data_IF_935387682533
#
_entry.id   IF_935387682533
#
_cell.length_a   1.000
_cell.length_b   1.000
_cell.length_c   1.000
_cell.angle_alpha   90.00
_cell.angle_beta   90.00
_cell.angle_gamma   90.00
#
_symmetry.space_group_name_H-M   'P 1'
#
loop_
_entity.id
_entity.type
_entity.pdbx_description
1 polymer ?
#
# COMPACT_ATOMS: atom_id res chain seq x y z
N UNK A 1 -25.56 -7.86 16.94
CA UNK A 1 -24.73 -9.09 15.90
C UNK A 1 -25.02 -9.70 14.51
N UNK A 2 -25.51 -10.35 14.12
CA UNK A 2 -25.85 -11.12 12.56
C UNK A 2 -26.26 -9.41 11.86
N UNK A 3 -27.35 -8.57 12.25
CA UNK A 3 -27.77 -7.36 11.66
C UNK A 3 -26.48 -6.57 10.87
N UNK A 4 -25.49 -5.96 12.54
CA UNK A 4 -24.56 -5.22 12.00
C UNK A 4 -23.23 -6.08 10.92
N UNK A 5 -23.20 -7.56 11.05
CA UNK A 5 -22.50 -8.21 10.25
C UNK A 5 -22.90 -8.19 9.05
N UNK A 6 -24.19 -8.42 8.81
CA UNK A 6 -24.83 -8.14 7.06
C UNK A 6 -24.72 -6.70 6.83
N UNK A 7 -24.98 -5.68 7.59
CA UNK A 7 -24.50 -4.39 7.16
C UNK A 7 -23.12 -4.45 6.48
N UNK A 8 -22.13 -4.93 7.89
CA UNK A 8 -20.83 -4.55 7.50
C UNK A 8 -20.28 -5.32 5.93
N UNK A 9 -21.29 -6.45 5.61
CA UNK A 9 -20.80 -7.24 4.42
C UNK A 9 -21.17 -6.58 3.03
N UNK A 10 -22.38 -5.91 3.36
CA UNK A 10 -23.36 -5.50 2.03
C UNK A 10 -21.91 -4.22 1.96
N UNK A 11 -21.84 -3.23 3.08
CA UNK A 11 -20.97 -2.13 2.65
C UNK A 11 -19.48 -2.65 2.56
N UNK A 12 -19.06 -3.41 3.04
CA UNK A 12 -17.96 -3.92 2.06
C UNK A 12 -17.79 -4.43 0.77
N UNK A 13 -18.68 -4.83 0.56
CA UNK A 13 -19.29 -5.71 -1.01
C UNK A 13 -19.35 -3.82 -2.27
N UNK A 14 -20.45 -3.22 -1.51
CA UNK A 14 -20.60 -1.67 -1.89
C UNK A 14 -19.28 -0.69 -2.12
N UNK A 15 -18.04 -0.79 -1.18
CA UNK A 15 -17.27 0.15 -1.52
C UNK A 15 -16.22 -0.99 -1.99
N UNK A 16 -16.27 -1.86 -2.55
CA UNK A 16 -15.41 -2.90 -3.51
C UNK A 16 -15.81 -2.23 -5.13
N UNK A 17 -17.45 -1.72 -5.11
CA UNK A 17 -18.07 -1.11 -6.23
C UNK A 17 -17.57 0.32 -6.95
N UNK A 18 -17.02 1.13 -5.57
CA UNK A 18 -16.83 2.73 -5.62
C UNK A 18 -15.49 2.84 -6.91
N UNK A 19 -15.58 3.62 -7.66
CA UNK A 19 -14.65 3.97 -8.74
C UNK A 19 -13.15 4.10 -7.66
N UNK A 20 -12.07 3.38 -8.41
CA UNK A 20 -10.65 3.54 -7.52
C UNK A 20 -10.38 4.74 -7.29
N UNK A 21 -9.56 5.09 -6.06
CA UNK A 21 -9.59 6.71 -5.65
C UNK A 21 -8.08 6.53 -6.36
N UNK A 22 -7.65 8.50 -6.50
CA UNK A 22 -6.16 8.41 -7.44
C UNK A 22 -4.75 7.66 -6.48
N UNK A 23 -5.25 7.18 -4.93
CA UNK A 23 -4.19 6.47 -4.63
C UNK A 23 -4.38 4.97 -4.12
N UNK A 24 -3.22 4.45 -4.94
CA UNK A 24 -3.10 2.70 -4.96
C UNK A 24 -4.16 2.02 -3.83
N UNK A 25 -4.95 1.29 -3.42
CA UNK A 25 -4.97 0.93 -1.85
C UNK A 25 -5.66 2.18 -1.07
N UNK A 26 -6.04 3.36 -1.60
CA UNK A 26 -6.98 4.13 -0.88
C UNK A 26 -8.34 3.62 -0.99
N UNK A 27 -9.06 3.97 0.44
CA UNK A 27 -10.75 3.23 0.37
C UNK A 27 -11.33 4.49 1.23
N UNK A 28 -12.51 4.63 0.88
CA UNK A 28 -13.07 5.46 1.60
C UNK A 28 -13.31 4.70 3.54
N UNK A 29 -13.31 3.75 3.47
CA UNK A 29 -13.50 2.87 4.84
C UNK A 29 -14.79 2.51 5.00
N UNK A 30 -15.95 2.65 4.19
CA UNK A 30 -17.26 2.51 4.15
C UNK A 30 -17.62 1.66 5.66
N UNK A 31 -17.05 0.25 4.95
CA UNK A 31 -16.96 -0.91 5.91
C UNK A 31 -16.82 -0.85 7.44
N UNK A 32 -15.76 -0.05 7.73
CA UNK A 32 -15.06 0.57 9.20
C UNK A 32 -15.88 1.57 9.67
N UNK A 33 -16.91 2.11 9.14
CA UNK A 33 -18.32 2.88 9.72
C UNK A 33 -18.53 1.83 10.90
N UNK A 34 -19.32 0.54 10.41
CA UNK A 34 -19.68 -0.66 11.39
C UNK A 34 -18.88 -1.12 12.29
N UNK A 35 -17.91 -1.27 12.27
CA UNK A 35 -16.59 -1.96 13.10
C UNK A 35 -16.31 -0.83 14.21
N UNK A 36 -16.47 0.35 14.07
CA UNK A 36 -16.69 1.89 15.17
C UNK A 36 -17.65 1.92 15.12
N UNK A 37 -18.96 1.44 15.07
CA UNK A 37 -20.08 1.32 16.26
C UNK A 37 -20.36 0.32 16.78
N UNK A 38 -20.09 -1.21 15.91
CA UNK A 38 -19.58 -2.16 16.95
C UNK A 38 -18.94 -2.06 18.35
N UNK A 39 -17.43 -1.76 17.99
CA UNK A 39 -17.18 -1.07 19.54
C UNK A 39 -17.10 -0.19 20.58
N UNK A 40 -18.38 0.71 19.85
CA UNK A 40 -18.88 1.30 20.81
C UNK A 40 -20.03 0.47 21.85
N UNK A 41 -20.91 -0.26 21.07
CA UNK A 41 -22.43 -1.14 21.69
C UNK A 41 -22.03 -2.22 22.48
N UNK A 42 -20.59 -2.85 21.98
CA UNK A 42 -20.42 -4.34 22.16
C UNK A 42 -19.02 -4.46 22.87
N UNK A 43 -18.16 -3.38 22.72
CA UNK A 43 -16.92 -3.63 22.70
C UNK A 43 -15.82 -4.42 22.17
N UNK A 44 -14.90 -4.79 22.69
CA UNK A 44 -13.47 -4.72 21.53
C UNK A 44 -13.52 -6.62 21.09
N UNK A 45 -14.43 -7.09 21.76
CA UNK A 45 -14.00 -8.87 21.21
C UNK A 45 -15.05 -9.08 20.25
N UNK A 46 -16.04 -7.99 20.38
CA UNK A 46 -17.35 -8.44 19.35
C UNK A 46 -17.26 -7.40 18.12
N UNK A 47 -16.49 -6.39 17.78
CA UNK A 47 -15.45 -6.02 17.15
C UNK A 47 -14.77 -6.24 16.34
N UNK A 48 -13.69 -6.73 17.15
CA UNK A 48 -12.94 -7.65 16.04
C UNK A 48 -13.58 -8.93 15.69
N UNK A 49 -14.46 -9.90 16.27
CA UNK A 49 -14.96 -10.79 15.81
C UNK A 49 -15.80 -10.72 14.08
N UNK A 50 -16.10 -9.14 14.28
CA UNK A 50 -17.47 -8.18 13.18
C UNK A 50 -16.16 -8.29 12.07
N UNK A 51 -15.07 -7.51 12.32
CA UNK A 51 -13.89 -7.15 11.17
C UNK A 51 -13.68 -8.23 11.08
N UNK A 52 -13.41 -9.53 10.99
CA UNK A 52 -12.69 -10.66 10.84
C UNK A 52 -14.13 -11.22 10.14
N UNK A 53 -14.65 -11.83 10.55
CA UNK A 53 -15.96 -12.25 9.94
C UNK A 53 -16.69 -11.54 8.87
N UNK A 54 -16.81 -10.10 8.92
CA UNK A 54 -17.02 -9.36 7.57
C UNK A 54 -15.92 -9.78 6.75
N UNK A 55 -14.68 -9.24 7.00
CA UNK A 55 -13.60 -9.51 5.84
C UNK A 55 -13.29 -10.81 4.79
N UNK A 56 -13.80 -12.30 5.48
CA UNK A 56 -13.92 -13.35 5.17
C UNK A 56 -15.17 -13.39 4.46
N UNK A 57 -16.26 -13.29 4.68
CA UNK A 57 -17.37 -13.19 4.09
C UNK A 57 -17.63 -12.32 2.93
N UNK A 58 -16.82 -10.85 3.08
CA UNK A 58 -17.21 -9.96 2.37
C UNK A 58 -16.36 -10.78 0.96
N UNK A 59 -15.08 -10.78 1.52
CA UNK A 59 -13.92 -11.29 0.32
C UNK A 59 -14.43 -12.60 -0.74
N UNK A 60 -15.01 -13.46 0.39
CA UNK A 60 -15.98 -14.93 -0.65
C UNK A 60 -16.94 -14.04 -1.53
N UNK A 61 -17.61 -13.69 -1.11
CA UNK A 61 -18.77 -12.65 -1.92
C UNK A 61 -18.57 -12.32 -3.29
N UNK A 62 -17.05 -11.15 -3.54
CA UNK A 62 -16.16 -10.74 -4.10
C UNK A 62 -15.55 -11.50 -4.89
N UNK A 63 -15.39 -12.46 -4.27
CA UNK A 63 -14.62 -13.73 -4.85
C UNK A 63 -12.73 -13.58 -5.08
N UNK A 64 -12.60 -12.82 -3.92
CA UNK A 64 -11.07 -12.65 -3.79
C UNK A 64 -10.57 -13.02 -2.50
N UNK A 65 -11.03 -14.24 -1.66
CA UNK A 65 -11.21 -14.73 -0.56
C UNK A 65 -9.33 -15.57 -0.76
N UNK A 66 -8.57 -15.39 0.50
CA UNK A 66 -7.09 -15.28 -0.03
C UNK A 66 -6.47 -14.52 -0.78
N UNK A 67 -6.99 -14.05 -1.62
CA UNK A 67 -5.91 -13.29 -2.53
C UNK A 67 -5.39 -12.01 -1.76
N UNK A 68 -4.58 -11.09 -2.03
CA UNK A 68 -4.01 -10.01 -1.75
C UNK A 68 -4.59 -8.91 -1.61
N UNK A 69 -5.87 -8.38 -2.08
CA UNK A 69 -7.01 -7.69 -1.10
C UNK A 69 -7.71 -8.04 -0.04
N UNK A 70 -7.68 -9.57 0.44
CA UNK A 70 -7.88 -9.88 1.67
C UNK A 70 -7.40 -9.93 2.73
N UNK A 71 -5.80 -9.77 2.38
CA UNK A 71 -4.72 -10.02 3.41
C UNK A 71 -4.78 -8.34 3.98
N UNK A 72 -4.56 -7.65 2.74
CA UNK A 72 -5.19 -5.97 2.87
C UNK A 72 -6.02 -5.98 3.97
N UNK A 73 -7.44 -5.82 3.78
CA UNK A 73 -8.13 -5.87 4.89
C UNK A 73 -8.53 -6.40 6.02
N UNK A 74 -8.05 -7.41 5.70
CA UNK A 74 -7.91 -8.23 7.51
C UNK A 74 -6.80 -8.11 8.19
N UNK A 75 -5.39 -7.06 7.66
CA UNK A 75 -4.79 -6.99 8.82
C UNK A 75 -5.12 -5.21 8.96
N UNK A 76 -5.77 -4.79 7.94
CA UNK A 76 -5.67 -3.25 7.93
C UNK A 76 -6.97 -2.84 9.47
N UNK A 77 -7.75 -4.49 9.23
CA UNK A 77 -9.04 -4.16 10.06
C UNK A 77 -8.97 -4.14 11.70
N UNK A 78 -7.58 -5.61 11.53
CA UNK A 78 -7.67 -5.98 13.03
C UNK A 78 -6.73 -4.61 13.52
N UNK A 79 -5.55 -4.62 13.09
CA UNK A 79 -4.92 -3.80 13.55
C UNK A 79 -5.66 -2.13 14.20
N UNK A 80 -6.26 -1.58 12.89
CA UNK A 80 -7.38 -0.60 13.03
C UNK A 80 -8.34 -0.73 14.47
N UNK A 81 -9.01 -1.90 14.76
CA UNK A 81 -9.91 -2.32 15.60
C UNK A 81 -8.80 -2.07 16.96
N UNK A 82 -7.94 -2.56 16.85
CA UNK A 82 -6.74 -2.97 18.22
C UNK A 82 -6.45 -1.39 18.82
N UNK A 83 -6.54 -0.60 17.52
CA UNK A 83 -5.71 1.09 18.19
C UNK A 83 -6.77 1.46 18.53
N UNK A 84 -8.23 1.65 18.18
CA UNK A 84 -9.51 2.13 18.40
C UNK A 84 -9.60 1.47 19.85
N UNK A 85 -9.52 0.45 19.72
CA UNK A 85 -9.68 -0.35 21.52
C UNK A 85 -8.80 0.05 22.82
N UNK A 86 -7.57 0.08 21.89
CA UNK A 86 -6.93 0.71 22.83
C UNK A 86 -6.76 2.08 23.42
N UNK A 87 -7.32 3.62 22.36
CA UNK A 87 -7.45 4.48 22.85
C UNK A 87 -8.92 4.55 23.79
N UNK A 88 -9.97 3.59 23.22
CA UNK A 88 -10.83 3.62 24.28
C UNK A 88 -10.58 3.37 26.02
N UNK A 89 -10.01 2.13 25.65
CA UNK A 89 -9.12 1.90 26.99
C UNK A 89 -8.53 2.83 27.99
N UNK A 90 -7.39 3.20 27.56
CA UNK A 90 -6.26 4.24 27.83
C UNK A 90 -6.80 5.65 27.96
N UNK A 91 -7.32 6.32 27.10
CA UNK A 91 -7.99 7.52 26.92
C UNK A 91 -9.17 8.22 27.26
N UNK A 92 -10.05 6.99 28.41
CA UNK A 92 -11.02 7.26 28.89
C UNK A 92 -12.43 8.13 28.75
N UNK A 93 -12.22 8.04 27.30
CA UNK A 93 -13.29 9.27 26.63
C UNK A 93 -12.75 10.93 26.11
N UNK A 94 -11.65 10.82 25.89
CA UNK A 94 -11.05 11.95 25.40
C UNK A 94 -10.95 12.08 24.08
N UNK A 95 -11.07 11.31 23.42
CA UNK A 95 -11.83 10.85 21.97
C UNK A 95 -12.81 10.76 21.63
N UNK A 96 -13.24 11.45 20.77
CA UNK A 96 -14.78 11.46 19.80
C UNK A 96 -14.53 10.13 19.05
N UNK A 97 -15.97 9.50 19.18
CA UNK A 97 -15.87 8.74 17.66
C UNK A 97 -15.06 8.93 16.56
N UNK A 98 -14.76 10.50 16.13
CA UNK A 98 -14.59 10.92 14.87
C UNK A 98 -12.83 10.68 15.51
N UNK A 99 -12.19 11.48 16.42
CA UNK A 99 -10.88 11.31 16.97
C UNK A 99 -10.52 9.37 16.78
N UNK A 100 -11.29 9.00 17.03
CA UNK A 100 -11.25 7.13 17.31
C UNK A 100 -11.25 6.73 15.92
N UNK A 101 -11.87 7.30 14.92
CA UNK A 101 -12.25 6.78 13.53
C UNK A 101 -10.44 7.20 12.77
N UNK A 102 -10.33 8.48 13.20
CA UNK A 102 -9.12 8.93 12.10
C UNK A 102 -7.75 8.31 12.96
N UNK A 103 -7.82 7.82 13.93
CA UNK A 103 -6.25 7.38 14.71
C UNK A 103 -6.88 5.39 14.07
N UNK A 104 -8.31 4.90 13.84
CA UNK A 104 -7.95 3.87 13.09
C UNK A 104 -7.91 3.55 11.70
N UNK A 105 -8.28 5.12 11.40
CA UNK A 105 -7.98 4.63 9.67
C UNK A 105 -6.57 4.84 9.14
N UNK A 106 -5.81 5.83 9.88
CA UNK A 106 -4.37 5.73 9.78
C UNK A 106 -3.73 4.60 10.24
N UNK A 107 -4.17 3.65 11.14
CA UNK A 107 -3.53 2.52 11.38
C UNK A 107 -3.88 1.35 10.15
N UNK A 108 -5.64 1.33 10.32
CA UNK A 108 -5.82 0.68 8.85
C UNK A 108 -5.11 0.97 7.51
N UNK A 109 -4.35 1.98 7.11
CA UNK A 109 -3.30 2.34 5.95
C UNK A 109 -2.40 1.33 6.34
N UNK A 110 -1.77 1.97 7.44
CA UNK A 110 -0.34 1.39 7.85
C UNK A 110 -0.65 -0.15 7.89
N UNK A 111 -1.39 -0.50 8.53
CA UNK A 111 -1.70 -2.58 8.20
C UNK A 111 -1.81 -2.85 6.87
N UNK A 112 -2.60 -2.17 6.27
CA UNK A 112 -2.18 -2.39 4.70
C UNK A 112 -1.00 -2.05 4.17
N UNK A 113 -0.26 -1.37 3.82
CA UNK A 113 1.09 -0.75 3.42
C UNK A 113 1.93 -2.05 3.88
N UNK A 114 1.71 -2.33 5.57
CA UNK A 114 2.68 -3.39 5.93
C UNK A 114 2.53 -5.22 5.19
N UNK A 115 1.29 -5.16 5.07
CA UNK A 115 1.37 -6.57 4.31
C UNK A 115 1.73 -6.07 2.44
N UNK A 116 1.23 -4.80 1.96
CA UNK A 116 1.43 -4.54 0.70
C UNK A 116 3.44 -4.75 0.40
N UNK A 117 4.20 -4.22 1.64
CA UNK A 117 5.38 -4.22 1.53
C UNK A 117 5.89 -5.96 1.85
N UNK A 118 5.23 -6.57 2.44
CA UNK A 118 5.37 -8.01 2.68
C UNK A 118 5.58 -9.31 1.63
N UNK A 119 4.04 -8.83 0.61
CA UNK A 119 4.22 -9.40 -0.27
C UNK A 119 4.84 -8.88 -2.11
N UNK A 120 4.91 -7.33 -1.73
CA UNK A 120 5.79 -7.16 -2.87
C UNK A 120 7.47 -7.13 -2.93
N UNK A 121 7.75 -7.12 -1.38
CA UNK A 121 9.62 -7.00 -1.04
C UNK A 121 10.17 -5.67 -1.19
N UNK A 122 9.40 -4.77 -2.16
CA UNK A 122 9.64 -3.65 -2.13
C UNK A 122 9.18 -2.39 -1.28
N UNK A 123 10.32 -2.06 -0.42
CA UNK A 123 10.24 -0.64 0.12
C UNK A 123 10.09 0.79 -0.16
N UNK A 124 9.80 0.73 -1.83
CA UNK A 124 9.18 2.17 -1.82
C UNK A 124 7.81 1.98 -1.79
N UNK A 125 7.10 0.91 -1.44
CA UNK A 125 5.56 1.01 -1.45
C UNK A 125 5.59 1.72 -0.14
N UNK A 126 6.51 1.59 0.81
CA UNK A 126 6.32 2.13 2.06
C UNK A 126 6.22 3.83 1.86
N UNK A 127 7.06 4.68 0.29
CA UNK A 127 6.93 5.94 0.22
C UNK A 127 5.79 6.72 -0.03
N UNK A 128 4.04 5.42 0.03
CA UNK A 128 2.80 6.17 -0.41
C UNK A 128 2.28 6.58 1.41
N UNK A 129 2.92 5.71 2.15
CA UNK A 129 2.28 5.74 3.78
C UNK A 129 1.82 7.19 3.98
N UNK A 130 2.64 8.29 3.75
CA UNK A 130 2.31 9.93 3.97
C UNK A 130 1.23 10.58 3.25
N UNK A 131 1.06 9.68 2.05
CA UNK A 131 -0.30 10.16 1.03
C UNK A 131 -1.25 9.50 1.77
N UNK A 132 -1.07 7.87 2.04
CA UNK A 132 -2.37 7.68 2.59
C UNK A 132 -2.93 8.49 4.08
N UNK A 133 -1.47 8.74 4.96
CA UNK A 133 -2.12 9.27 6.21
C UNK A 133 -2.94 10.73 6.29
N UNK A 134 -2.51 11.57 4.90
CA UNK A 134 -3.39 12.82 4.74
C UNK A 134 -4.66 11.75 3.91
N UNK A 135 -4.77 11.54 3.34
CA UNK A 135 -6.32 10.61 2.96
C UNK A 135 -7.27 9.89 4.25
N UNK A 136 -6.28 9.60 5.22
CA UNK A 136 -6.81 9.33 6.51
C UNK A 136 -7.85 9.94 6.84
N UNK A 137 -7.47 11.63 6.82
CA UNK A 137 -7.84 12.53 7.65
C UNK A 137 -9.59 12.99 7.14
N UNK A 138 -9.66 13.19 6.08
CA UNK A 138 -11.01 13.24 5.53
C UNK A 138 -11.96 11.91 5.30
N UNK A 139 -11.61 10.76 5.21
CA UNK A 139 -11.91 9.56 5.15
C UNK A 139 -12.22 9.37 6.69
N UNK A 140 -11.72 9.46 7.78
CA UNK A 140 -11.74 9.05 9.14
C UNK A 140 -12.61 9.64 9.64
N UNK A 141 -12.72 11.12 9.20
CA UNK A 141 -13.65 12.61 9.44
C UNK A 141 -14.75 12.19 9.09
N UNK A 142 -15.02 11.67 8.03
CA UNK A 142 -16.64 11.34 7.63
C UNK A 142 -16.83 10.28 8.71
N UNK A 143 -16.16 8.75 8.37
CA UNK A 143 -16.68 7.65 8.72
C UNK A 143 -16.96 8.25 10.39
N UNK A 144 -16.19 8.68 10.95
CA UNK A 144 -16.19 9.01 12.97
C UNK A 144 -17.67 9.80 12.56
N UNK A 145 -18.12 11.13 11.89
CA UNK A 145 -19.24 11.85 12.12
C UNK A 145 -20.31 10.94 11.82
N UNK A 146 -20.42 10.02 10.66
CA UNK A 146 -21.44 8.99 10.34
C UNK A 146 -21.63 7.83 11.80
N UNK A 147 -20.61 7.43 12.03
CA UNK A 147 -20.56 6.56 13.50
C UNK A 147 -21.03 7.61 14.53
N UNK A 148 -20.68 8.51 14.93
CA UNK A 148 -21.46 9.16 15.80
C UNK A 148 -22.62 9.70 16.38
N UNK A 149 -23.64 10.34 14.34
CA UNK A 149 -24.72 9.85 13.88
C UNK A 149 -25.83 8.81 14.33
N UNK A 150 -25.41 7.85 14.42
CA UNK A 150 -25.85 6.22 14.42
C UNK A 150 -25.48 6.07 15.94
N UNK A 151 -24.20 6.43 16.84
CA UNK A 151 -25.04 6.10 18.35
C UNK A 151 -25.37 7.07 18.70
N UNK A 152 -25.90 8.40 18.30
CA UNK A 152 -26.45 8.87 19.00
C UNK A 152 -27.93 8.67 18.54
N UNK A 153 -28.41 7.57 17.60
CA UNK A 153 -29.49 7.48 17.36
C UNK A 153 -30.04 6.18 17.66
N UNK A 154 -28.54 5.09 17.97
CA UNK A 154 -28.78 3.54 18.02
C UNK A 154 -28.59 3.72 20.26
N UNK A 155 -28.19 4.50 20.96
CA UNK A 155 -27.37 4.45 22.03
C UNK A 155 -29.10 4.42 22.92
N UNK A 156 -29.86 5.27 22.64
CA UNK A 156 -31.45 5.40 23.86
C UNK A 156 -32.06 4.14 23.41
N UNK A 157 -31.64 3.16 22.42
CA UNK A 157 -32.42 2.21 22.36
C UNK A 157 -31.80 0.88 22.66
N UNK A 158 -30.62 1.16 22.64
CA UNK A 158 -29.49 -0.14 23.42
C UNK A 158 -29.44 -0.13 24.59
N UNK A 159 -29.33 1.30 25.02
CA UNK A 159 -29.03 1.21 26.34
C UNK A 159 -29.19 0.61 27.52
N UNK A 160 -30.96 0.32 27.32
CA UNK A 160 -31.85 -0.42 28.56
C UNK A 160 -31.80 -1.79 28.65
N UNK A 161 -31.26 -2.37 27.10
CA UNK A 161 -31.28 -3.57 26.45
C UNK A 161 -29.87 -4.71 27.42
N UNK A 162 -29.09 -3.83 27.47
CA UNK A 162 -27.94 -3.92 28.00
C UNK A 162 -27.62 -3.94 29.34
N UNK A 163 -28.87 -3.90 30.08
CA UNK A 163 -28.53 -3.15 31.50
C UNK A 163 -27.35 -2.34 31.82
N UNK A 164 -27.26 -1.60 30.94
CA UNK A 164 -26.82 -0.34 31.26
C UNK A 164 -28.28 0.79 32.20
N UNK A 165 -27.71 1.49 32.94
CA UNK A 165 -28.35 2.51 33.42
C UNK A 165 -28.28 3.64 32.60
N UNK A 166 -29.61 4.44 32.47
CA UNK A 166 -30.08 5.59 31.44
C UNK A 166 -29.18 5.93 31.04
N UNK A 167 -28.74 5.95 29.90
CA UNK A 167 -27.60 6.34 28.98
C UNK A 167 -27.53 8.21 29.45
N UNK A 168 -26.65 8.44 29.85
CA UNK A 168 -26.27 10.47 29.91
C UNK A 168 -26.27 10.57 28.32
N UNK A 169 -27.14 11.31 27.75
CA UNK A 169 -28.00 11.70 26.44
C UNK A 169 -26.65 12.22 25.69
N UNK A 170 -26.74 11.12 24.42
CA UNK A 170 -25.33 11.30 23.46
C UNK A 170 -25.33 12.60 22.98
N UNK A 171 -26.62 13.17 22.90
CA UNK A 171 -27.43 14.13 21.92
C UNK A 171 -26.77 15.80 22.71
N UNK A 172 -26.16 15.23 23.94
CA UNK A 172 -25.68 16.63 24.45
C UNK A 172 -24.10 16.64 24.24
N UNK A 173 -23.64 15.23 24.48
CA UNK A 173 -22.00 15.37 23.91
C UNK A 173 -21.45 15.80 22.35
N UNK A 174 -20.52 17.09 22.97
CA UNK A 174 -19.79 17.60 21.53
C UNK A 174 -19.41 16.34 20.45
N UNK A 175 -19.71 17.03 19.08
CA UNK A 175 -19.45 16.03 17.77
C UNK A 175 -17.85 15.70 18.18
N UNK A 176 -16.96 16.82 18.49
CA UNK A 176 -15.66 17.15 18.62
C UNK A 176 -15.48 17.14 19.76
N UNK A 177 -14.19 16.44 20.40
CA UNK A 177 -13.64 16.67 21.93
C UNK A 177 -12.30 17.04 21.53
N UNK A 178 -11.63 17.58 22.61
CA UNK A 178 -10.17 17.93 22.02
C UNK A 178 -9.30 16.75 21.69
N UNK A 179 -9.40 15.81 22.03
CA UNK A 179 -8.47 14.37 21.97
C UNK A 179 -8.63 14.05 20.20
N UNK A 180 -9.41 14.32 19.64
CA UNK A 180 -10.07 14.58 17.97
C UNK A 180 -8.66 15.51 17.45
N UNK A 181 -8.97 16.60 18.16
CA UNK A 181 -7.57 17.65 17.46
C UNK A 181 -5.97 17.28 17.74
N UNK A 182 -6.02 16.57 18.68
CA UNK A 182 -4.48 16.13 18.73
C UNK A 182 -4.27 14.72 18.29
N UNK A 183 -5.04 13.58 18.18
CA UNK A 183 -5.24 12.57 16.74
C UNK A 183 -4.82 13.41 15.55
N UNK A 184 -5.76 14.10 14.88
CA UNK A 184 -5.55 14.88 13.54
C UNK A 184 -4.28 15.13 13.23
N UNK A 185 -3.95 16.63 14.62
CA UNK A 185 -2.45 17.18 14.76
C UNK A 185 -1.17 16.13 14.31
N UNK A 186 -1.01 15.05 15.28
CA UNK A 186 -0.42 13.73 15.14
C UNK A 186 -0.33 13.24 14.01
N UNK A 187 -1.34 12.85 13.59
CA UNK A 187 -1.39 11.95 11.91
C UNK A 187 -0.85 13.44 10.70
N UNK A 188 -1.14 14.08 10.82
CA UNK A 188 -0.53 15.26 9.75
C UNK A 188 0.58 15.45 10.24
N UNK A 189 1.12 16.14 11.30
CA UNK A 189 2.50 16.23 11.53
C UNK A 189 3.44 14.89 11.00
N UNK A 190 2.76 13.45 11.15
CA UNK A 190 3.53 12.38 10.85
C UNK A 190 4.06 12.16 9.55
N UNK A 191 2.91 12.68 8.94
CA UNK A 191 2.48 12.72 7.00
C UNK A 191 3.61 13.56 7.11
N UNK A 192 3.71 14.85 7.57
CA UNK A 192 4.70 16.14 6.83
C UNK A 192 6.31 15.22 7.35
N UNK A 193 6.45 14.75 8.09
CA UNK A 193 8.12 14.26 8.86
C UNK A 193 8.31 13.23 7.61
N UNK A 194 7.25 12.39 7.28
CA UNK A 194 7.41 11.23 6.25
C UNK A 194 7.53 11.67 5.27
N UNK A 195 7.14 12.94 4.55
CA UNK A 195 7.30 13.47 3.62
C UNK A 195 8.37 14.50 3.42
N UNK A 196 8.79 14.74 4.64
CA UNK A 196 10.20 15.68 4.29
C UNK A 196 11.27 14.67 4.47
N UNK A 197 11.52 13.37 5.36
CA UNK A 197 12.02 12.30 4.84
C UNK A 197 11.66 11.74 3.73
N UNK A 198 11.39 11.64 3.24
CA UNK A 198 11.31 11.05 1.31
C UNK A 198 11.92 11.63 0.21
N UNK A 199 11.58 13.31 0.56
CA UNK A 199 11.69 14.41 -0.20
C UNK A 199 13.32 14.97 -0.33
N UNK A 200 13.59 14.77 1.21
CA UNK A 200 14.68 15.68 1.80
C UNK A 200 15.88 14.89 1.63
N UNK A 201 15.69 13.49 2.16
CA UNK A 201 16.42 12.71 2.68
C UNK A 201 16.86 11.78 1.27
N UNK A 202 17.32 12.10 0.76
CA UNK A 202 17.28 10.50 -0.47
C UNK A 202 18.24 9.59 -0.41
N UNK A 203 17.35 9.06 0.90
CA UNK A 203 17.91 7.54 1.37
C UNK A 203 17.11 6.37 0.62
N UNK A 204 18.05 6.19 -0.94
CA UNK A 204 18.32 4.54 -1.65
C UNK A 204 16.60 3.99 -1.76
N UNK A 205 15.87 5.06 -1.79
CA UNK A 205 14.75 4.22 -2.88
C UNK A 205 15.32 3.55 -3.88
N UNK A 206 15.68 2.22 -4.07
CA UNK A 206 16.11 1.62 -5.59
C UNK A 206 15.31 2.21 -6.44
N UNK A 207 15.84 3.04 -7.33
CA UNK A 207 15.00 3.98 -8.11
C UNK A 207 14.91 3.03 -9.66
N UNK A 208 14.20 1.89 -9.42
CA UNK A 208 14.12 0.95 -10.58
C UNK A 208 15.59 1.08 -11.31
N UNK A 209 16.58 1.18 -10.52
CA UNK A 209 18.18 1.43 -11.25
C UNK A 209 17.73 0.74 -12.58
N UNK A 210 17.80 1.05 -13.64
CA UNK A 210 17.97 0.42 -15.38
C UNK A 210 19.35 -0.19 -15.26
N UNK A 211 19.19 -1.61 -15.31
CA UNK A 211 20.30 -2.35 -15.32
C UNK A 211 20.37 -3.15 -16.26
N UNK A 212 21.59 -3.45 -16.93
CA UNK A 212 21.55 -4.28 -17.88
C UNK A 212 22.23 -5.61 -17.25
N UNK A 213 21.43 -6.73 -18.11
CA UNK A 213 22.05 -7.96 -17.61
C UNK A 213 22.39 -8.55 -18.80
N UNK A 214 23.31 -9.29 -18.48
CA UNK A 214 24.53 -9.75 -19.01
C UNK A 214 24.28 -11.44 -19.05
N UNK A 215 23.73 -12.15 -20.26
CA UNK A 215 23.40 -13.67 -20.10
C UNK A 215 24.39 -14.18 -21.27
N UNK A 216 24.92 -15.51 -20.88
CA UNK A 216 25.93 -16.28 -21.36
C UNK A 216 25.20 -17.62 -21.92
N UNK A 217 25.12 -17.61 -23.53
CA UNK A 217 24.23 -19.31 -23.28
C UNK A 217 22.68 -18.68 -22.89
N UNK A 218 22.09 -19.97 -21.66
CA UNK A 218 20.98 -19.71 -21.11
C UNK A 218 21.52 -19.45 -19.69
N UNK A 219 22.73 -18.91 -19.26
CA UNK A 219 22.99 -18.30 -17.88
C UNK A 219 23.14 -16.53 -17.62
N UNK A 220 22.68 -16.32 -16.73
CA UNK A 220 22.83 -14.85 -16.19
C UNK A 220 23.98 -15.05 -15.52
N UNK A 221 25.32 -14.12 -16.08
CA UNK A 221 26.50 -14.09 -15.20
C UNK A 221 26.75 -12.86 -15.18
N UNK A 222 26.09 -11.24 -15.18
CA UNK A 222 26.25 -10.70 -14.43
C UNK A 222 25.18 -9.38 -14.67
N UNK A 223 24.59 -8.47 -13.61
CA UNK A 223 23.99 -7.60 -13.80
C UNK A 223 24.61 -6.38 -13.39
N UNK A 224 24.69 -5.36 -14.24
CA UNK A 224 25.05 -4.34 -14.30
C UNK A 224 24.46 -2.88 -14.07
N UNK A 225 24.26 -2.46 -13.08
CA UNK A 225 23.85 -1.11 -13.05
C UNK A 225 24.48 0.35 -13.53
N UNK A 226 23.54 0.77 -14.17
CA UNK A 226 23.63 2.22 -15.21
C UNK A 226 23.55 2.85 -14.39
N UNK A 227 23.43 2.93 -13.34
CA UNK A 227 24.27 4.40 -12.19
C UNK A 227 25.49 5.10 -12.57
N UNK A 228 26.54 4.32 -12.61
CA UNK A 228 28.15 4.52 -12.87
C UNK A 228 28.78 4.81 -14.02
N UNK A 229 29.84 4.50 -14.52
CA UNK A 229 30.72 4.59 -15.41
C UNK A 229 31.08 3.65 -15.37
N UNK A 230 31.15 1.68 -15.96
CA UNK A 230 31.92 1.03 -15.52
C UNK A 230 32.40 0.37 -16.54
N UNK A 231 33.50 -0.49 -16.80
CA UNK A 231 33.88 -1.74 -17.68
C UNK A 231 33.91 -2.81 -17.34
N UNK A 232 33.71 -3.54 -17.80
CA UNK A 232 32.95 -5.21 -17.89
C UNK A 232 33.94 -6.42 -18.56
N UNK A 233 34.85 -6.70 -18.11
CA UNK A 233 35.23 -8.24 -19.09
C UNK A 233 34.23 -8.91 -19.12
N UNK A 234 33.64 -9.50 -20.31
CA UNK A 234 32.92 -10.75 -20.43
C UNK A 234 33.14 -11.60 -20.82
N UNK A 235 33.59 -13.26 -20.37
CA UNK A 235 34.23 -14.60 -21.23
C UNK A 235 33.13 -15.14 -21.99
N UNK A 236 33.02 -15.47 -22.88
CA UNK A 236 32.31 -16.60 -23.52
C UNK A 236 32.86 -17.41 -24.23
N UNK A 237 34.12 -17.83 -23.36
CA UNK A 237 34.99 -19.21 -23.98
C UNK A 237 35.90 -18.94 -24.90
N UNK A 238 35.21 -18.82 -26.58
CA UNK A 238 36.42 -18.23 -27.44
C UNK A 238 36.29 -16.82 -27.63
N UNK A 239 35.26 -16.18 -27.29
CA UNK A 239 34.61 -14.66 -27.76
C UNK A 239 34.75 -13.85 -26.18
N UNK A 240 35.77 -13.14 -26.10
CA UNK A 240 36.07 -11.77 -24.84
C UNK A 240 35.25 -10.71 -25.20
N UNK A 241 34.45 -10.05 -24.69
CA UNK A 241 34.04 -8.76 -24.72
C UNK A 241 33.61 -8.20 -23.96
N UNK A 242 34.08 -6.78 -23.72
CA UNK A 242 33.94 -5.66 -22.80
C UNK A 242 32.76 -4.92 -22.96
N UNK A 243 31.89 -4.92 -22.18
CA UNK A 243 30.39 -4.25 -21.70
C UNK A 243 30.86 -3.11 -21.03
N UNK A 244 30.75 -1.82 -21.52
CA UNK A 244 30.82 -0.58 -20.99
C UNK A 244 29.03 0.00 -20.50
N UNK A 245 28.99 0.56 -19.04
CA UNK A 245 27.84 1.00 -18.85
C UNK A 245 28.50 2.44 -18.16
N UNK A 246 27.33 3.54 -18.85
CA UNK A 246 27.52 4.85 -18.32
C UNK A 246 25.98 5.29 -17.66
N UNK A 247 25.73 6.12 -17.30
CA UNK A 247 24.28 6.88 -16.46
C UNK A 247 23.48 6.39 -17.43
N UNK A 248 22.52 5.46 -17.15
CA UNK A 248 21.01 5.08 -17.85
C UNK A 248 21.51 4.49 -19.11
N UNK A 249 22.48 3.71 -19.69
CA UNK A 249 23.14 3.55 -20.79
C UNK A 249 24.07 2.27 -20.42
N UNK A 250 24.21 1.36 -21.54
CA UNK A 250 25.09 0.35 -21.83
C UNK A 250 25.14 0.50 -23.38
N UNK A 251 26.25 -0.16 -23.73
CA UNK A 251 27.14 -1.07 -24.56
C UNK A 251 28.20 -1.95 -24.91
N UNK A 252 28.45 -2.62 -25.78
CA UNK A 252 29.76 -3.51 -26.26
C UNK A 252 30.60 -2.91 -26.95
N UNK A 253 31.77 -2.40 -25.93
CA UNK A 253 32.92 -1.72 -26.47
C UNK A 253 33.95 -1.91 -27.58
N UNK A 254 33.81 -3.53 -27.15
CA UNK A 254 35.07 -4.14 -28.00
C UNK A 254 34.41 -5.87 -27.73
N UNK A 255 34.94 -6.46 -29.07
CA UNK A 255 34.47 -8.24 -28.86
C UNK A 255 35.29 -8.63 -29.79
N UNK A 256 35.80 -10.07 -29.56
CA UNK A 256 37.23 -10.63 -30.28
C UNK A 256 36.12 -11.25 -31.76
N UNK A 257 34.86 -11.41 -31.40
CA UNK A 257 34.35 -12.10 -32.77
C UNK A 257 34.30 -11.59 -33.97
N UNK A 258 34.21 -11.60 -35.26
CA UNK A 258 34.16 -11.41 -36.60
C UNK A 258 33.50 -10.36 -37.03
N UNK A 259 32.07 -10.60 -35.97
CA UNK A 259 30.57 -9.86 -36.81
C UNK A 259 30.35 -8.88 -36.08
N UNK A 260 31.42 -8.37 -35.43
CA UNK A 260 31.22 -6.99 -34.73
C UNK A 260 30.18 -6.33 -34.08
N UNK A 261 28.77 -7.42 -34.33
CA UNK A 261 27.05 -6.75 -34.53
C UNK A 261 26.66 -5.78 -33.08
N UNK A 262 27.65 -6.69 -31.87
CA UNK A 262 27.31 -6.35 -30.81
C UNK A 262 28.00 -4.67 -30.43
N UNK A 263 29.27 -4.61 -31.00
CA UNK A 263 29.59 -3.30 -30.86
C UNK A 263 28.77 -2.02 -32.09
N UNK A 264 28.94 -2.32 -33.14
CA UNK A 264 28.19 -1.80 -34.12
C UNK A 264 26.68 -1.53 -33.68
N UNK A 265 26.59 -1.67 -32.79
CA UNK A 265 24.67 -1.80 -32.26
C UNK A 265 25.06 -0.53 -31.27
N UNK A 266 26.22 -0.16 -30.85
CA UNK A 266 26.21 0.88 -30.19
C UNK A 266 25.76 1.01 -28.67
N UNK A 267 25.18 1.83 -28.22
CA UNK A 267 24.35 2.77 -26.82
C UNK A 267 23.08 2.33 -27.27
N UNK A 268 22.56 1.56 -25.64
CA UNK A 268 21.07 1.22 -25.44
C UNK A 268 20.85 1.63 -24.14
N UNK A 269 19.70 2.18 -24.22
CA UNK A 269 19.00 2.83 -22.97
C UNK A 269 17.77 2.77 -22.49
N UNK A 270 16.73 1.60 -23.88
CA UNK A 270 15.78 1.44 -23.55
C UNK A 270 15.11 0.17 -22.92
N UNK A 271 14.40 -0.03 -22.05
CA UNK A 271 14.07 -1.40 -21.48
C UNK A 271 13.56 -2.12 -22.27
N UNK A 272 14.28 -3.60 -22.43
CA UNK A 272 13.67 -4.21 -23.69
C UNK A 272 14.62 -4.37 -24.64
N UNK A 273 15.39 -3.50 -25.18
CA UNK A 273 16.63 -3.09 -25.81
C UNK A 273 17.92 -4.37 -25.17
N UNK A 274 18.15 -4.93 -26.75
CA UNK A 274 18.99 -5.76 -26.59
C UNK A 274 20.53 -5.29 -27.37
N UNK A 275 21.50 -5.84 -26.93
CA UNK A 275 22.67 -6.60 -27.77
C UNK A 275 22.83 -7.60 -28.02
N UNK A 276 22.68 -8.32 -28.92
CA UNK A 276 23.20 -9.44 -29.53
C UNK A 276 24.89 -9.72 -29.79
N UNK A 277 25.61 -10.46 -29.68
CA UNK A 277 26.31 -11.50 -30.00
C UNK A 277 26.51 -12.95 -30.41
N UNK A 278 26.38 -13.26 -31.63
CA UNK A 278 25.69 -14.32 -31.93
C UNK A 278 26.87 -15.69 -31.43
N UNK A 279 27.88 -15.53 -32.01
CA UNK A 279 28.96 -15.96 -31.88
C UNK A 279 29.19 -16.68 -30.79
N UNK A 280 29.42 -15.55 -30.00
CA UNK A 280 29.58 -16.26 -28.23
C UNK A 280 28.05 -16.44 -27.56
N UNK A 281 26.79 -16.14 -28.17
CA UNK A 281 25.62 -16.77 -27.77
C UNK A 281 25.66 -15.70 -26.38
N UNK A 282 25.88 -14.48 -26.49
CA UNK A 282 25.63 -13.44 -25.26
C UNK A 282 24.47 -12.22 -25.88
N UNK A 283 23.51 -12.36 -24.51
CA UNK A 283 23.51 -11.14 -24.97
C UNK A 283 23.07 -10.09 -23.91
N UNK A 284 22.99 -9.25 -24.23
CA UNK A 284 23.08 -7.81 -22.72
C UNK A 284 21.85 -7.35 -23.31
N UNK A 285 20.93 -7.09 -22.16
CA UNK A 285 19.42 -6.70 -22.06
C UNK A 285 19.57 -5.26 -21.17
N UNK A 286 18.43 -4.34 -21.22
CA UNK A 286 18.37 -3.09 -20.26
C UNK A 286 17.06 -3.79 -20.02
N UNK A 287 17.05 -3.62 -18.66
CA UNK A 287 15.90 -4.41 -17.29
C UNK A 287 15.80 -3.03 -16.47
N UNK A 288 14.64 -2.76 -16.23
CA UNK A 288 14.35 -1.72 -15.46
C UNK A 288 13.91 -0.49 -15.75
N UNK A 289 13.47 0.60 -15.27
CA UNK A 289 12.85 1.70 -15.93
C UNK A 289 11.51 1.68 -16.52
N UNK A 290 10.54 2.56 -16.27
CA UNK A 290 9.22 3.33 -16.49
C UNK A 290 9.28 2.14 -17.57
N UNK A 291 8.10 1.20 -18.32
CA UNK A 291 7.94 1.01 -19.59
C UNK A 291 6.64 1.68 -20.14
N UNK A 292 7.75 2.61 -21.03
CA UNK A 292 6.79 3.44 -22.02
C UNK A 292 5.32 2.53 -22.31
N UNK A 293 4.36 3.64 -22.41
CA UNK A 293 3.04 2.88 -22.87
C UNK A 293 3.02 2.39 -23.86
N UNK A 294 2.38 1.56 -24.41
CA UNK A 294 1.77 1.48 -25.62
C UNK A 294 2.69 0.64 -26.71
N UNK A 295 2.93 -0.45 -27.56
CA UNK A 295 2.10 -0.81 -28.65
C UNK A 295 1.85 -2.29 -29.08
N UNK A 296 0.73 -1.91 -28.90
CA UNK A 296 -0.18 -3.39 -29.49
C UNK A 296 -0.35 -2.77 -30.77
N UNK A 297 0.17 -3.10 -31.70
CA UNK A 297 0.09 -3.58 -33.40
C UNK A 297 0.62 -5.16 -33.01
N UNK A 298 -1.02 -5.73 -33.14
CA UNK A 298 -1.21 -7.10 -33.96
C UNK A 298 -2.49 -6.92 -34.49
N UNK A 299 -2.46 -7.05 -35.86
CA UNK A 299 -3.45 -7.21 -37.31
C UNK A 299 -4.49 -8.29 -36.47
#
# INVERSE_FOLDING_TARGET
MGVFLALGVALHVLEAQLPALPLPGAKVGLANLVSLVALHLWGAREAFLLVVLRQVLGSLVIGTFLAAPFWFGLVGGVVSVAVMAAILRWAGGWCSPVGLSLAGAAAHNLGQLLVAWGVTGQRAVLAYLPFLLLFSLPAGALVGWGAHRILAALMPLVAPLQGRGEPEPLATTKVLRPGDWAVGLGVTVLAGVLLWNTWVLPGAADSGAVSAVVTVGDQVVAQLPLDREAVHPVDAGRIHLVVETAPGRVRVRTATCPDQVCVLTGWISRAGQSIVCLPGRVVVQVEGGQAAPYDAITR
#
